data_IF_056515651035
#
_entry.id   IF_056515651035
#
_cell.length_a   1.000
_cell.length_b   1.000
_cell.length_c   1.000
_cell.angle_alpha   90.00
_cell.angle_beta   90.00
_cell.angle_gamma   90.00
#
_symmetry.space_group_name_H-M   'P 1'
#
loop_
_entity.id
_entity.type
_entity.pdbx_description
1 polymer ?
#
# COMPACT_ATOMS: atom_id res chain seq x y z
N UNK A 1 14.24 77.73 18.05
CA UNK A 1 13.00 76.92 17.19
C UNK A 1 13.86 77.58 15.37
N UNK A 2 13.56 77.13 14.84
CA UNK A 2 14.21 76.79 13.76
C UNK A 2 15.58 76.38 13.20
N UNK A 3 15.86 75.50 12.37
CA UNK A 3 15.53 74.94 11.19
C UNK A 3 16.71 75.36 10.25
N UNK A 4 17.63 73.92 10.30
CA UNK A 4 18.67 74.00 9.56
C UNK A 4 18.63 72.85 8.49
N UNK A 5 18.74 72.68 6.85
CA UNK A 5 18.76 71.94 5.72
C UNK A 5 19.89 71.76 5.84
N UNK A 6 20.41 70.80 6.05
CA UNK A 6 21.79 70.70 5.46
C UNK A 6 22.04 69.79 4.43
N UNK A 7 22.21 70.76 3.26
CA UNK A 7 22.45 70.04 2.59
C UNK A 7 23.87 69.51 1.86
N UNK A 8 23.90 68.07 0.90
CA UNK A 8 25.04 67.59 0.79
C UNK A 8 25.98 68.11 -0.61
N UNK A 9 26.58 68.71 -0.49
CA UNK A 9 28.13 68.64 -1.24
C UNK A 9 29.45 69.40 -1.04
N UNK A 10 30.39 67.85 -1.13
CA UNK A 10 31.43 68.35 -1.38
C UNK A 10 33.05 67.43 -1.49
N UNK A 11 32.84 66.53 -2.74
CA UNK A 11 34.43 66.13 -2.17
C UNK A 11 33.97 64.23 -3.49
N UNK A 12 34.74 64.51 -4.22
CA UNK A 12 34.41 63.31 -5.60
C UNK A 12 35.01 61.38 -4.69
N UNK A 13 34.18 61.06 -4.94
CA UNK A 13 33.90 59.27 -5.08
C UNK A 13 32.63 59.66 -6.02
N UNK A 14 32.49 59.17 -7.30
CA UNK A 14 31.43 59.42 -8.19
C UNK A 14 31.21 57.98 -8.18
N UNK A 15 30.27 57.80 -7.36
CA UNK A 15 29.16 56.46 -7.18
C UNK A 15 28.36 56.60 -8.55
N UNK A 16 28.82 55.51 -9.62
CA UNK A 16 28.49 55.40 -10.91
C UNK A 16 26.72 55.57 -10.77
N UNK A 17 25.76 55.64 -11.67
CA UNK A 17 24.06 55.77 -11.43
C UNK A 17 24.06 54.44 -11.54
N UNK A 18 24.88 53.67 -12.04
CA UNK A 18 24.88 52.37 -12.27
C UNK A 18 25.02 51.50 -10.27
N UNK A 19 25.63 51.73 -10.08
CA UNK A 19 25.29 51.35 -8.30
C UNK A 19 24.68 51.90 -7.62
N UNK A 20 24.14 53.27 -7.52
CA UNK A 20 22.80 53.67 -6.83
C UNK A 20 21.83 52.76 -7.77
N UNK A 21 21.87 52.05 -9.25
CA UNK A 21 20.45 51.20 -9.38
C UNK A 21 20.52 50.17 -9.04
N UNK A 22 22.21 49.65 -8.72
CA UNK A 22 22.40 48.34 -8.26
C UNK A 22 21.94 48.36 -6.50
N UNK A 23 22.08 49.03 -5.59
CA UNK A 23 21.77 49.12 -4.54
C UNK A 23 20.48 49.29 -4.45
N UNK A 24 19.34 50.07 -5.15
CA UNK A 24 17.76 50.47 -4.97
C UNK A 24 17.66 48.91 -5.35
N UNK A 25 18.07 48.35 -6.06
CA UNK A 25 17.91 47.00 -7.15
C UNK A 25 17.92 45.72 -6.07
N UNK A 26 19.19 45.87 -5.16
CA UNK A 26 19.36 44.71 -4.12
C UNK A 26 18.82 45.56 -2.78
N UNK A 27 17.89 46.06 -2.62
CA UNK A 27 17.29 46.20 -1.38
C UNK A 27 15.91 46.22 -1.88
N UNK A 28 15.36 46.34 -3.05
CA UNK A 28 14.26 45.89 -3.36
C UNK A 28 13.76 44.84 -3.31
N UNK A 29 14.65 43.90 -4.17
CA UNK A 29 15.02 42.81 -4.23
C UNK A 29 15.28 41.83 -3.04
N UNK A 30 15.29 42.08 -2.02
CA UNK A 30 16.03 41.59 -0.77
C UNK A 30 16.88 40.44 -1.16
N UNK A 31 17.76 40.83 -1.98
CA UNK A 31 18.46 39.85 -2.16
C UNK A 31 19.85 39.60 -1.41
N UNK A 32 20.13 41.29 -0.16
CA UNK A 32 21.06 40.88 0.82
C UNK A 32 20.51 39.98 1.80
N UNK A 33 19.39 39.41 1.93
CA UNK A 33 18.60 38.83 2.96
C UNK A 33 18.73 37.40 2.56
N UNK A 34 18.88 37.07 0.99
CA UNK A 34 18.85 35.79 0.50
C UNK A 34 19.23 34.40 1.43
N UNK A 35 20.51 34.86 2.26
CA UNK A 35 21.05 33.91 3.20
C UNK A 35 20.21 34.02 4.16
N UNK A 36 19.65 34.70 4.76
CA UNK A 36 18.74 34.75 6.09
C UNK A 36 17.26 34.07 5.45
N UNK A 37 16.79 34.37 4.38
CA UNK A 37 15.62 33.39 4.05
C UNK A 37 16.03 31.80 3.76
N UNK A 38 17.28 31.47 3.46
CA UNK A 38 17.56 30.26 2.90
C UNK A 38 17.65 29.66 4.28
N UNK A 39 17.98 30.36 5.29
CA UNK A 39 18.30 29.59 6.68
C UNK A 39 16.84 29.48 7.56
N UNK A 40 16.23 30.58 7.20
CA UNK A 40 15.10 30.35 7.77
C UNK A 40 14.31 29.24 7.06
N UNK A 41 14.27 28.89 5.64
CA UNK A 41 13.62 28.00 4.88
C UNK A 41 14.49 26.29 5.62
N UNK A 42 15.78 27.07 5.65
CA UNK A 42 16.52 24.90 6.30
C UNK A 42 16.04 25.23 7.85
N UNK A 43 15.45 25.52 8.44
CA UNK A 43 15.16 25.88 9.74
C UNK A 43 13.73 25.30 9.87
N UNK A 44 13.08 25.67 9.10
CA UNK A 44 11.48 25.41 8.62
C UNK A 44 11.69 23.88 8.45
N UNK A 45 12.23 23.57 7.35
CA UNK A 45 12.57 22.11 6.58
C UNK A 45 12.80 21.13 7.66
N UNK A 46 14.03 21.37 8.50
CA UNK A 46 14.39 20.38 9.55
C UNK A 46 13.15 20.65 10.58
N UNK A 47 12.66 21.42 10.97
CA UNK A 47 11.41 21.29 11.76
C UNK A 47 10.10 20.18 11.42
N UNK A 48 10.06 20.77 10.38
CA UNK A 48 8.78 19.95 9.12
C UNK A 48 9.58 18.29 8.44
N UNK A 49 11.26 18.13 9.11
CA UNK A 49 11.88 17.20 8.37
C UNK A 49 11.21 15.74 8.90
N UNK A 50 10.94 15.30 10.45
CA UNK A 50 10.00 14.16 10.43
C UNK A 50 8.28 14.30 10.38
N UNK A 51 7.42 14.87 9.99
CA UNK A 51 6.57 14.88 8.99
C UNK A 51 6.70 14.55 7.94
N UNK A 52 8.29 15.22 6.74
CA UNK A 52 7.98 14.84 5.68
C UNK A 52 8.21 13.61 5.07
N UNK A 53 9.22 13.19 5.95
CA UNK A 53 9.89 11.40 6.32
C UNK A 53 8.69 10.77 6.32
N UNK A 54 7.40 10.98 7.23
CA UNK A 54 5.91 10.09 7.14
C UNK A 54 5.42 9.93 5.90
N UNK A 55 5.71 10.88 4.85
CA UNK A 55 4.78 11.03 3.67
C UNK A 55 5.95 10.06 2.49
N UNK A 56 7.21 10.26 2.72
CA UNK A 56 8.31 9.87 1.38
C UNK A 56 8.57 8.34 2.34
N UNK A 57 8.08 7.55 3.13
CA UNK A 57 8.72 6.67 3.81
C UNK A 57 7.78 5.32 2.89
N UNK A 58 6.00 5.90 2.29
CA UNK A 58 5.67 5.19 0.97
C UNK A 58 6.23 4.77 0.22
N UNK A 59 6.84 5.62 -0.40
CA UNK A 59 7.24 5.62 -1.87
C UNK A 59 8.47 4.49 -1.52
N UNK A 60 8.94 3.80 -0.94
CA UNK A 60 9.62 2.69 -0.90
C UNK A 60 9.13 1.69 -1.01
N UNK A 61 8.02 1.50 -0.97
CA UNK A 61 6.91 0.61 -1.39
C UNK A 61 7.10 0.85 -3.45
N UNK A 62 6.77 1.56 -3.95
CA UNK A 62 6.67 2.02 -5.00
C UNK A 62 8.06 1.72 -5.61
N UNK A 63 9.55 2.34 -5.10
CA UNK A 63 10.57 2.14 -5.51
C UNK A 63 10.86 0.35 -5.69
N UNK A 64 10.06 -0.55 -4.52
CA UNK A 64 10.51 -1.77 -4.54
C UNK A 64 9.26 -2.35 -5.76
N UNK A 65 8.44 -2.06 -6.03
CA UNK A 65 7.42 -2.66 -7.06
C UNK A 65 8.35 -2.71 -8.33
N UNK A 66 8.75 -1.13 -8.43
CA UNK A 66 9.63 -1.05 -9.78
C UNK A 66 11.61 -1.39 -10.26
N UNK A 67 11.65 -1.93 -8.50
CA UNK A 67 13.05 -2.34 -8.91
C UNK A 67 12.21 -4.28 -9.01
N UNK A 68 11.32 -4.78 -8.31
CA UNK A 68 10.73 -5.74 -9.20
C UNK A 68 10.77 -6.09 -10.37
N UNK A 69 10.03 -4.96 -11.04
CA UNK A 69 9.75 -4.67 -12.42
C UNK A 69 10.94 -4.68 -13.34
N UNK A 70 12.01 -4.04 -13.50
CA UNK A 70 13.48 -4.38 -13.41
C UNK A 70 13.99 -5.80 -13.67
N UNK A 71 14.03 -6.09 -12.21
CA UNK A 71 14.86 -7.63 -11.89
C UNK A 71 14.04 -8.68 -13.08
N UNK A 72 12.61 -8.43 -13.03
CA UNK A 72 11.60 -9.40 -14.15
C UNK A 72 12.03 -8.96 -15.69
N UNK A 73 12.56 -7.97 -16.08
CA UNK A 73 13.01 -7.36 -17.78
C UNK A 73 14.17 -7.93 -17.71
N UNK A 74 15.04 -7.67 -16.44
CA UNK A 74 16.59 -8.80 -16.70
C UNK A 74 16.46 -10.31 -16.36
N UNK A 75 15.77 -10.66 -15.61
CA UNK A 75 15.20 -11.92 -15.61
C UNK A 75 14.90 -12.52 -16.76
N UNK A 76 13.83 -12.04 -17.57
CA UNK A 76 13.14 -12.52 -18.91
C UNK A 76 14.23 -12.48 -20.47
N UNK A 77 15.18 -11.46 -20.08
CA UNK A 77 16.13 -10.99 -20.89
C UNK A 77 17.40 -12.16 -20.56
N UNK A 78 17.47 -12.78 -19.60
CA UNK A 78 18.49 -13.57 -19.65
C UNK A 78 18.13 -15.06 -20.14
N UNK A 79 16.47 -15.68 -19.58
CA UNK A 79 15.92 -16.24 -19.94
C UNK A 79 14.94 -16.36 -21.29
N UNK A 80 15.37 -15.47 -22.50
CA UNK A 80 14.74 -15.58 -23.59
C UNK A 80 14.74 -17.02 -24.63
N UNK A 81 15.72 -17.41 -24.29
CA UNK A 81 15.77 -18.61 -25.27
C UNK A 81 15.14 -20.00 -24.54
N UNK A 82 15.34 -19.85 -22.86
CA UNK A 82 14.77 -21.21 -22.00
C UNK A 82 12.99 -20.54 -21.95
N UNK A 83 12.67 -19.65 -22.32
CA UNK A 83 11.40 -19.39 -22.82
C UNK A 83 10.21 -19.72 -23.52
N UNK A 84 10.98 -19.87 -24.51
CA UNK A 84 10.32 -20.45 -26.12
C UNK A 84 10.19 -22.43 -25.59
N UNK A 85 11.22 -22.51 -24.55
CA UNK A 85 10.89 -24.14 -24.71
C UNK A 85 10.25 -24.73 -23.37
N UNK A 86 9.57 -23.97 -21.99
CA UNK A 86 9.80 -24.59 -21.25
C UNK A 86 8.57 -23.52 -19.84
N UNK A 87 7.49 -23.77 -19.52
CA UNK A 87 6.39 -23.42 -18.41
C UNK A 87 7.56 -22.76 -16.94
N UNK A 88 8.44 -23.19 -17.26
CA UNK A 88 9.36 -22.88 -15.76
C UNK A 88 9.98 -21.77 -15.28
N UNK A 89 10.07 -20.61 -16.40
CA UNK A 89 10.50 -19.61 -16.49
C UNK A 89 9.68 -18.52 -15.19
N UNK A 90 8.46 -18.54 -15.53
CA UNK A 90 7.65 -17.59 -14.85
C UNK A 90 7.57 -18.35 -13.32
N UNK A 91 7.65 -19.80 -13.34
CA UNK A 91 7.88 -20.15 -11.74
C UNK A 91 9.16 -18.98 -11.06
N UNK A 92 10.20 -19.89 -11.10
CA UNK A 92 11.85 -18.72 -11.20
C UNK A 92 11.55 -17.23 -10.89
N UNK A 93 10.97 -16.59 -12.11
CA UNK A 93 10.47 -15.08 -11.73
C UNK A 93 9.77 -15.36 -10.15
N UNK A 94 8.78 -15.72 -9.87
CA UNK A 94 7.74 -15.93 -8.86
C UNK A 94 9.01 -15.62 -7.72
N UNK A 95 9.47 -17.28 -7.45
CA UNK A 95 10.32 -17.20 -6.29
C UNK A 95 10.96 -16.12 -6.03
N UNK A 96 11.42 -15.64 -7.20
CA UNK A 96 12.54 -14.15 -6.82
C UNK A 96 12.28 -13.12 -6.22
N UNK A 97 10.71 -12.72 -6.60
CA UNK A 97 9.92 -11.39 -6.50
C UNK A 97 9.58 -12.15 -4.81
N UNK A 98 8.79 -13.34 -4.49
CA UNK A 98 8.30 -13.79 -3.55
C UNK A 98 9.65 -13.85 -2.28
N UNK A 99 10.83 -13.92 -2.98
CA UNK A 99 12.02 -13.97 -1.62
C UNK A 99 12.23 -12.27 -1.67
N UNK A 100 12.47 -11.84 -2.72
CA UNK A 100 12.45 -10.10 -2.18
C UNK A 100 11.41 -9.44 -1.05
N UNK A 101 9.87 -9.85 -1.33
CA UNK A 101 9.05 -8.96 -0.31
C UNK A 101 8.97 -10.11 0.33
N UNK A 102 8.82 -11.58 0.69
CA UNK A 102 9.18 -12.01 2.17
C UNK A 102 10.02 -11.77 2.81
N UNK A 103 11.62 -11.16 2.32
CA UNK A 103 12.83 -10.49 2.77
C UNK A 103 12.16 -9.21 3.66
N UNK A 104 11.72 -8.22 2.67
CA UNK A 104 11.05 -6.97 3.06
C UNK A 104 10.39 -6.76 4.33
N UNK A 105 9.26 -7.95 4.15
CA UNK A 105 8.33 -7.82 5.04
C UNK A 105 8.47 -8.63 6.42
N UNK A 106 9.62 -9.34 6.42
CA UNK A 106 10.70 -9.91 7.52
C UNK A 106 10.93 -9.17 8.28
N UNK A 107 12.32 -8.47 7.33
CA UNK A 107 13.12 -7.52 7.95
C UNK A 107 12.26 -6.30 8.80
N UNK A 108 11.94 -5.66 7.90
CA UNK A 108 11.51 -4.10 7.92
C UNK A 108 10.04 -4.10 9.30
N UNK A 109 8.48 -5.24 8.61
CA UNK A 109 7.47 -5.70 9.20
C UNK A 109 7.90 -6.70 10.56
N UNK A 110 8.75 -7.45 10.47
CA UNK A 110 9.05 -8.80 11.02
C UNK A 110 7.95 -9.74 10.91
N UNK A 111 7.32 -9.55 9.51
CA UNK A 111 6.14 -9.94 9.19
C UNK A 111 5.89 -11.75 9.36
N UNK A 112 4.20 -12.20 9.42
CA UNK A 112 4.34 -13.63 10.03
C UNK A 112 2.87 -13.86 9.50
N UNK A 113 2.92 -15.10 9.31
CA UNK A 113 1.80 -16.09 8.67
C UNK A 113 1.15 -17.31 9.02
N UNK A 114 0.46 -16.52 9.96
CA UNK A 114 -0.64 -17.54 10.64
C UNK A 114 -1.71 -18.58 10.17
N UNK A 115 -2.29 -19.81 10.10
CA UNK A 115 -3.33 -20.23 9.82
C UNK A 115 -2.78 -20.88 8.61
N UNK A 116 -1.82 -21.29 8.00
CA UNK A 116 -1.62 -21.61 6.60
C UNK A 116 -2.30 -22.98 6.23
N UNK A 117 -2.99 -23.82 7.52
CA UNK A 117 -2.74 -25.03 7.72
C UNK A 117 -4.69 -25.04 6.94
N UNK A 118 -5.09 -23.67 7.44
CA UNK A 118 -6.85 -23.39 7.08
C UNK A 118 -6.71 -23.39 4.89
N UNK A 119 -5.87 -23.05 4.29
CA UNK A 119 -5.81 -22.88 2.94
C UNK A 119 -5.79 -24.66 2.73
N UNK A 120 -7.07 -25.08 1.84
CA UNK A 120 -7.19 -25.98 0.94
C UNK A 120 -6.23 -26.69 -0.03
N UNK A 121 -5.91 -27.95 0.01
CA UNK A 121 -4.91 -28.10 -1.57
C UNK A 121 -5.23 -27.54 -1.93
N UNK A 122 -6.80 -27.40 -2.88
CA UNK A 122 -7.38 -27.52 -4.28
C UNK A 122 -7.68 -25.91 -3.90
N UNK A 123 -8.69 -24.95 -5.14
CA UNK A 123 -8.92 -23.66 -5.22
C UNK A 123 -9.78 -23.29 -3.96
N UNK A 124 -9.52 -22.06 -3.87
CA UNK A 124 -10.38 -21.50 -2.80
C UNK A 124 -10.32 -19.88 -3.04
N UNK A 125 -11.42 -19.33 -2.41
CA UNK A 125 -11.51 -17.75 -2.26
C UNK A 125 -10.98 -17.09 -1.16
N UNK A 126 -9.78 -16.53 -1.15
CA UNK A 126 -9.25 -15.81 0.03
C UNK A 126 -9.98 -14.41 0.08
N UNK A 127 -10.86 -13.99 0.90
CA UNK A 127 -11.48 -12.68 1.30
C UNK A 127 -11.18 -12.01 2.37
N UNK A 128 -10.08 -10.89 1.83
CA UNK A 128 -9.45 -10.22 3.18
C UNK A 128 -9.84 -8.85 3.36
N UNK A 129 -9.48 -8.33 4.55
CA UNK A 129 -9.42 -7.15 4.88
C UNK A 129 -8.66 -6.16 3.81
N UNK A 130 -8.96 -4.96 2.93
CA UNK A 130 -7.92 -4.00 2.15
C UNK A 130 -7.26 -3.48 3.45
N UNK A 131 -5.99 -3.54 3.61
CA UNK A 131 -4.76 -2.40 3.92
C UNK A 131 -5.07 -1.20 3.63
N UNK A 132 -4.87 0.36 4.00
CA UNK A 132 -4.38 0.97 2.78
C UNK A 132 -3.66 1.41 1.72
N UNK A 133 -2.67 0.11 1.82
CA UNK A 133 -1.85 -0.10 0.20
C UNK A 133 -2.12 -2.27 0.56
N UNK A 134 -1.59 -2.33 -0.52
CA UNK A 134 -1.74 -3.70 -0.72
C UNK A 134 -0.92 -4.81 -0.34
N UNK A 135 0.28 -4.22 0.57
CA UNK A 135 1.35 -4.68 1.24
C UNK A 135 0.85 -6.25 2.31
N UNK A 136 -0.41 -6.32 2.36
CA UNK A 136 -1.03 -7.30 3.38
C UNK A 136 -0.97 -8.70 2.54
N UNK A 137 -1.43 -8.41 1.38
CA UNK A 137 -1.51 -9.38 0.53
C UNK A 137 -0.26 -9.58 -0.11
N UNK A 138 0.60 -8.56 -0.21
CA UNK A 138 2.12 -8.90 -1.25
C UNK A 138 2.27 -10.14 -0.09
N UNK A 139 2.68 -9.42 0.73
CA UNK A 139 3.39 -10.39 2.09
C UNK A 139 2.99 -11.90 2.62
N UNK A 140 1.49 -11.54 2.12
CA UNK A 140 0.89 -13.06 2.11
C UNK A 140 0.87 -14.09 0.61
N UNK A 141 1.25 -13.39 -0.25
CA UNK A 141 1.37 -14.02 -1.62
C UNK A 141 2.90 -14.70 -1.58
N UNK A 142 3.91 -13.70 -1.06
CA UNK A 142 5.54 -14.00 -1.03
C UNK A 142 5.92 -15.06 0.03
N UNK A 143 5.12 -15.16 1.38
CA UNK A 143 5.07 -15.85 2.48
C UNK A 143 4.17 -17.11 1.95
N UNK A 144 3.44 -17.57 1.09
CA UNK A 144 2.88 -18.32 0.81
C UNK A 144 3.29 -19.26 -0.13
N UNK A 145 3.80 -18.68 -1.42
CA UNK A 145 4.67 -19.26 -2.07
C UNK A 145 5.99 -20.12 -1.64
N UNK A 146 6.78 -19.18 -0.46
CA UNK A 146 7.82 -19.56 0.14
C UNK A 146 7.31 -20.93 0.73
N UNK A 147 6.91 -20.68 1.58
CA UNK A 147 6.20 -21.99 2.23
C UNK A 147 5.82 -23.12 2.09
N UNK A 148 4.64 -23.18 0.96
CA UNK A 148 3.93 -24.24 0.47
C UNK A 148 4.12 -24.21 -0.98
N UNK A 149 4.87 -23.36 -1.80
CA UNK A 149 5.00 -23.07 -3.11
C UNK A 149 3.25 -23.40 -3.85
N UNK A 150 3.16 -22.71 -3.45
CA UNK A 150 1.28 -22.11 -3.98
C UNK A 150 1.33 -20.85 -3.97
N UNK A 151 0.60 -20.64 -5.13
CA UNK A 151 0.68 -18.97 -6.01
C UNK A 151 -1.50 -18.84 -5.64
N UNK A 152 -1.39 -17.39 -4.80
CA UNK A 152 -2.50 -16.95 -4.93
C UNK A 152 -2.40 -15.84 -5.66
N UNK A 153 -3.29 -15.80 -7.01
CA UNK A 153 -3.94 -14.72 -7.75
C UNK A 153 -4.86 -13.72 -6.86
N UNK A 154 -4.70 -12.60 -7.47
CA UNK A 154 -5.56 -11.33 -7.01
C UNK A 154 -6.07 -10.13 -7.59
N UNK A 155 -7.63 -10.27 -7.54
CA UNK A 155 -8.27 -9.09 -7.98
C UNK A 155 -7.90 -7.81 -7.95
N UNK A 156 -7.21 -6.89 -8.77
CA UNK A 156 -6.95 -5.70 -8.73
C UNK A 156 -8.08 -4.45 -9.16
N UNK A 157 -7.66 -3.04 -8.84
CA UNK A 157 -9.14 -2.33 -9.83
C UNK A 157 -8.23 -1.71 -10.92
N UNK A 158 -9.24 -1.62 -11.75
CA UNK A 158 -9.00 -1.37 -13.10
C UNK A 158 -7.54 -0.21 -13.53
N UNK A 159 -7.30 1.12 -12.43
CA UNK A 159 -6.29 1.82 -12.35
C UNK A 159 -4.81 1.03 -12.32
N UNK A 160 -5.10 0.28 -11.75
CA UNK A 160 -3.29 -0.67 -11.75
C UNK A 160 -3.07 -1.05 -13.24
N UNK A 161 -3.68 -1.52 -14.05
CA UNK A 161 -3.58 -1.94 -15.19
C UNK A 161 -3.04 -0.84 -16.18
N UNK A 162 -3.17 0.41 -15.71
CA UNK A 162 -2.56 1.61 -16.46
C UNK A 162 -1.62 2.06 -15.94
N UNK A 163 -0.51 1.65 -14.66
CA UNK A 163 0.34 2.46 -14.50
C UNK A 163 1.37 2.10 -15.06
N UNK A 164 2.45 2.42 -15.98
CA UNK A 164 3.14 2.20 -16.84
C UNK A 164 4.29 1.49 -15.72
N UNK A 165 4.68 0.56 -16.89
CA UNK A 165 5.79 -0.31 -16.45
C UNK A 165 5.14 -1.87 -15.64
N UNK A 166 3.95 -1.53 -15.17
CA UNK A 166 3.47 -3.11 -14.32
C UNK A 166 3.22 -3.97 -15.12
N UNK A 167 2.49 -3.84 -16.35
CA UNK A 167 2.22 -5.29 -17.07
C UNK A 167 3.17 -6.33 -16.48
N UNK A 168 3.95 -6.47 -16.93
CA UNK A 168 5.00 -7.60 -16.41
C UNK A 168 5.18 -8.35 -14.67
N UNK A 169 4.82 -7.28 -14.46
CA UNK A 169 4.83 -7.31 -12.69
C UNK A 169 3.44 -8.35 -12.45
N UNK A 170 2.26 -7.18 -13.04
CA UNK A 170 1.28 -7.92 -12.89
C UNK A 170 0.85 -9.44 -13.78
N UNK A 171 0.88 -9.39 -14.83
CA UNK A 171 1.30 -10.96 -15.54
C UNK A 171 2.23 -12.35 -14.39
N UNK A 172 3.51 -11.65 -13.84
CA UNK A 172 4.04 -12.78 -12.99
C UNK A 172 2.71 -12.71 -11.68
N UNK A 173 2.92 -11.86 -11.00
CA UNK A 173 1.89 -11.76 -9.82
C UNK A 173 0.60 -12.32 -9.97
N UNK A 174 0.31 -13.03 -11.44
CA UNK A 174 -1.11 -13.40 -11.15
C UNK A 174 -2.22 -12.36 -11.15
N UNK A 175 -1.94 -11.36 -11.34
CA UNK A 175 -3.36 -10.21 -10.99
C UNK A 175 -3.85 -10.18 -12.37
N UNK A 176 -5.37 -10.04 -11.71
CA UNK A 176 -6.54 -10.65 -12.65
C UNK A 176 -7.39 -9.64 -12.86
N UNK A 177 -8.05 -8.85 -14.16
CA UNK A 177 -9.40 -7.78 -13.71
C UNK A 177 -10.23 -8.80 -12.51
N UNK A 178 -11.03 -7.85 -12.90
CA UNK A 178 -11.95 -7.94 -11.88
C UNK A 178 -13.90 -8.80 -12.47
N UNK A 179 -13.84 -8.72 -13.80
CA UNK A 179 -15.30 -9.27 -14.03
C UNK A 179 -15.19 -10.94 -13.44
N UNK A 180 -16.61 -11.17 -12.89
CA UNK A 180 -17.10 -12.61 -12.40
C UNK A 180 -16.35 -13.75 -13.01
N UNK A 181 -16.41 -13.48 -14.26
CA UNK A 181 -16.52 -14.96 -14.95
C UNK A 181 -14.70 -15.03 -15.23
N UNK A 182 -14.04 -14.10 -15.27
CA UNK A 182 -12.45 -14.26 -14.79
C UNK A 182 -12.10 -15.31 -13.58
N UNK A 183 -12.86 -14.66 -12.58
CA UNK A 183 -12.67 -14.84 -11.22
C UNK A 183 -13.20 -16.57 -11.04
N UNK A 184 -14.22 -16.89 -11.42
CA UNK A 184 -14.44 -17.78 -11.95
C UNK A 184 -13.79 -19.24 -12.89
N UNK A 185 -13.61 -18.54 -13.85
CA UNK A 185 -12.42 -19.22 -14.55
C UNK A 185 -11.10 -19.64 -13.90
N UNK A 186 -10.70 -18.70 -13.03
CA UNK A 186 -9.08 -19.02 -12.19
C UNK A 186 -9.36 -19.73 -11.21
N UNK A 187 -10.48 -20.38 -10.52
CA UNK A 187 -11.39 -20.82 -9.20
C UNK A 187 -11.41 -22.18 -9.86
N UNK A 188 -11.80 -22.68 -11.02
CA UNK A 188 -12.24 -24.00 -11.55
C UNK A 188 -10.84 -24.39 -12.16
N UNK A 189 -10.08 -23.59 -12.55
CA UNK A 189 -8.45 -24.12 -12.89
C UNK A 189 -8.04 -24.73 -11.85
N UNK A 190 -8.25 -24.71 -10.31
CA UNK A 190 -7.73 -25.32 -9.29
C UNK A 190 -7.25 -24.26 -8.28
N UNK A 191 -6.63 -22.71 -9.32
CA UNK A 191 -6.22 -21.38 -8.40
C UNK A 191 -6.81 -20.99 -6.93
N UNK A 192 -5.99 -20.22 -6.43
CA UNK A 192 -6.32 -19.78 -5.16
C UNK A 192 -6.58 -18.22 -5.73
N UNK A 193 -7.75 -17.36 -5.40
CA UNK A 193 -7.93 -16.21 -5.97
C UNK A 193 -8.04 -15.50 -4.53
N UNK A 194 -7.54 -14.63 -4.28
CA UNK A 194 -7.64 -13.55 -3.65
C UNK A 194 -8.64 -12.11 -3.97
N UNK A 195 -9.57 -11.79 -3.33
CA UNK A 195 -10.62 -10.77 -3.64
C UNK A 195 -10.39 -9.91 -2.04
N UNK A 196 -10.51 -8.68 -2.03
CA UNK A 196 -10.77 -7.43 -1.17
C UNK A 196 -11.89 -6.63 -1.30
N UNK A 197 -13.32 -7.44 -1.16
CA UNK A 197 -14.44 -6.51 -1.45
C UNK A 197 -14.75 -5.02 -1.39
N UNK A 198 -14.24 -4.91 -0.14
CA UNK A 198 -13.91 -2.97 -0.03
C UNK A 198 -13.00 -2.88 -0.82
N UNK A 199 -12.11 -2.78 -1.65
CA UNK A 199 -11.35 -2.30 -2.63
C UNK A 199 -11.24 -1.30 -2.32
N UNK A 200 -10.58 -0.19 -3.48
CA UNK A 200 -9.89 1.03 -3.21
C UNK A 200 -10.51 1.69 -1.88
N UNK A 201 -12.12 1.59 -2.32
CA UNK A 201 -12.79 2.57 -1.18
C UNK A 201 -12.43 2.08 0.12
N UNK A 202 -12.55 0.80 0.50
CA UNK A 202 -11.57 0.65 1.85
C UNK A 202 -10.28 0.60 2.51
N UNK A 203 -9.74 0.57 1.18
CA UNK A 203 -8.43 0.84 1.60
C UNK A 203 -8.13 2.70 1.48
N UNK A 204 -8.67 3.81 0.81
CA UNK A 204 -8.62 4.73 1.07
C UNK A 204 -9.66 5.72 2.48
N UNK A 205 -10.37 4.58 3.11
CA UNK A 205 -11.67 5.41 3.94
C UNK A 205 -11.37 4.49 5.20
N UNK A 206 -11.07 3.34 5.49
CA UNK A 206 -11.00 2.69 6.77
C UNK A 206 -10.19 3.22 7.40
N UNK A 207 -10.25 3.46 9.07
CA UNK A 207 -9.29 3.68 10.15
C UNK A 207 -8.86 3.18 11.25
N UNK A 208 -8.37 3.65 12.26
CA UNK A 208 -8.07 2.77 13.22
C UNK A 208 -9.41 1.89 13.80
N UNK A 209 -10.28 2.61 13.63
CA UNK A 209 -11.44 1.53 13.62
C UNK A 209 -11.68 -0.13 13.21
N UNK A 210 -10.73 0.27 12.04
CA UNK A 210 -10.95 -1.10 11.26
C UNK A 210 -12.31 -1.60 10.64
N UNK A 211 -12.93 -0.52 10.46
CA UNK A 211 -14.48 -0.83 10.05
C UNK A 211 -14.31 -1.28 8.33
N UNK A 212 -15.06 -2.35 8.27
CA UNK A 212 -15.15 -3.09 6.99
C UNK A 212 -16.10 -2.23 6.42
N UNK A 213 -15.61 -1.59 5.11
CA UNK A 213 -16.93 -0.39 4.09
C UNK A 213 -16.93 -1.57 2.87
N UNK A 214 -17.11 -2.58 3.07
CA UNK A 214 -17.78 -3.50 1.64
C UNK A 214 -19.35 -3.36 0.88
N UNK A 215 -19.87 -2.19 1.67
CA UNK A 215 -21.52 -1.87 1.50
C UNK A 215 -21.74 -3.04 0.46
N UNK A 216 -22.79 -2.67 -0.23
CA UNK A 216 -23.56 -3.89 -0.77
C UNK A 216 -23.02 -4.51 -2.23
N UNK A 217 -21.49 -5.01 -2.09
CA UNK A 217 -20.86 -5.70 -2.73
C UNK A 217 -20.86 -7.14 -2.39
N UNK A 218 -21.26 -7.83 -2.84
CA UNK A 218 -21.59 -9.15 -3.02
C UNK A 218 -21.19 -9.95 -3.76
N UNK A 219 -20.51 -9.60 -5.20
CA UNK A 219 -20.58 -10.34 -6.09
C UNK A 219 -19.32 -10.97 -6.06
N UNK A 220 -18.17 -11.25 -4.93
CA UNK A 220 -17.47 -12.18 -4.76
C UNK A 220 -17.66 -13.51 -3.65
N UNK A 221 -19.31 -13.32 -3.82
CA UNK A 221 -19.71 -14.26 -2.50
C UNK A 221 -20.14 -15.43 -4.03
N UNK A 222 -20.82 -14.77 -4.87
CA UNK A 222 -21.37 -14.93 -6.26
C UNK A 222 -20.28 -15.70 -6.96
N UNK A 223 -19.17 -15.29 -6.82
CA UNK A 223 -17.94 -16.16 -7.28
C UNK A 223 -17.51 -17.36 -7.08
N UNK A 224 -17.91 -17.51 -5.30
CA UNK A 224 -17.78 -18.23 -4.88
C UNK A 224 -18.57 -19.37 -5.57
N UNK A 225 -19.96 -19.28 -4.91
CA UNK A 225 -21.07 -20.54 -5.11
C UNK A 225 -20.13 -20.50 -7.00
N UNK A 226 -20.62 -19.82 -7.78
CA UNK A 226 -20.33 -20.39 -9.11
C UNK A 226 -19.15 -21.18 -9.64
N UNK A 227 -18.08 -20.93 -8.47
CA UNK A 227 -16.99 -21.93 -8.67
C UNK A 227 -17.22 -22.79 -7.48
N UNK A 228 -18.18 -23.02 -6.66
CA UNK A 228 -18.33 -24.45 -5.85
C UNK A 228 -16.84 -24.26 -4.93
N UNK A 229 -16.33 -22.95 -4.94
CA UNK A 229 -15.12 -23.25 -3.76
C UNK A 229 -15.35 -22.41 -2.60
N UNK A 230 -14.60 -22.85 -1.16
CA UNK A 230 -14.53 -22.53 0.33
C UNK A 230 -14.34 -20.91 0.11
N UNK A 231 -14.83 -19.73 0.78
CA UNK A 231 -14.43 -19.07 1.18
C UNK A 231 -13.53 -19.13 2.39
N UNK A 232 -12.37 -18.32 2.41
CA UNK A 232 -10.96 -18.44 3.20
C UNK A 232 -10.69 -17.02 4.00
N UNK A 233 -11.04 -16.62 5.14
CA UNK A 233 -11.48 -15.27 5.21
C UNK A 233 -10.20 -15.09 5.94
N UNK A 234 -9.09 -13.44 5.81
CA UNK A 234 -8.14 -13.35 6.18
C UNK A 234 -7.71 -11.95 6.85
N UNK A 235 -7.19 -11.76 8.05
CA UNK A 235 -6.69 -10.49 8.38
C UNK A 235 -5.16 -10.16 8.12
N UNK A 236 -4.66 -8.91 8.23
CA UNK A 236 -3.58 -8.74 8.65
C UNK A 236 -3.77 -7.67 9.77
N UNK A 237 -3.12 -7.97 11.36
CA UNK A 237 -2.80 -7.21 12.28
C UNK A 237 -1.97 -6.12 11.66
N UNK A 238 -2.16 -4.64 11.76
CA UNK A 238 -1.49 -3.24 11.97
C UNK A 238 -0.88 -3.36 10.99
N UNK A 239 -2.29 -3.48 9.89
CA UNK A 239 -2.09 -2.95 8.34
C UNK A 239 -2.00 -1.56 8.56
N UNK A 240 -3.52 -1.02 8.95
CA UNK A 240 -3.61 0.04 9.46
C UNK A 240 -2.62 1.13 10.37
N UNK A 241 -2.07 0.67 10.97
CA UNK A 241 -0.77 0.96 11.68
C UNK A 241 0.25 1.27 10.97
N UNK A 242 0.96 0.58 9.88
CA UNK A 242 1.99 0.70 9.23
C UNK A 242 1.68 1.25 8.24
N UNK A 243 0.76 1.68 7.45
CA UNK A 243 0.32 3.05 6.45
C UNK A 243 -1.20 3.33 6.89
N UNK A 244 -1.04 4.44 6.82
CA UNK A 244 -2.67 5.71 6.54
C UNK A 244 -2.82 6.20 5.55
N UNK A 245 -3.73 6.71 5.46
CA UNK A 245 -4.46 7.71 4.28
C UNK A 245 -5.11 8.88 5.33
N UNK A 246 -5.13 10.38 4.85
CA UNK A 246 -6.24 11.31 4.99
C UNK A 246 -7.45 10.63 4.79
N UNK A 247 -8.37 9.71 4.66
CA UNK A 247 -9.23 9.23 4.03
C UNK A 247 -10.51 10.19 4.72
N UNK A 248 -10.03 10.59 6.67
CA UNK A 248 -11.42 11.69 7.27
C UNK A 248 -11.32 12.58 6.64
N UNK A 249 -10.84 13.21 5.68
CA UNK A 249 -10.69 14.59 5.13
C UNK A 249 -11.92 14.58 4.29
N UNK A 250 -13.07 14.70 4.85
CA UNK A 250 -14.44 15.01 3.48
C UNK A 250 -14.51 15.27 2.28
N UNK A 251 -13.94 16.24 2.10
CA UNK A 251 -13.37 16.80 0.18
C UNK A 251 -12.96 15.68 -0.68
N UNK A 252 -11.69 14.98 -0.07
CA UNK A 252 -10.86 14.03 -0.74
C UNK A 252 -12.23 12.67 -0.78
N UNK A 253 -12.99 12.68 -0.11
CA UNK A 253 -13.74 11.42 0.01
C UNK A 253 -14.95 11.98 -1.13
N UNK A 254 -15.54 13.04 -1.06
CA UNK A 254 -16.31 13.80 -2.35
C UNK A 254 -14.99 13.72 -3.29
N UNK A 255 -14.30 13.92 -3.49
CA UNK A 255 -13.36 13.99 -4.97
C UNK A 255 -13.28 12.57 -5.39
N UNK A 256 -13.23 11.59 -4.39
CA UNK A 256 -13.06 9.95 -5.03
C UNK A 256 -14.07 9.28 -5.25
N UNK A 257 -15.14 9.83 -4.83
CA UNK A 257 -16.70 9.83 -5.36
C UNK A 257 -17.05 9.80 -6.61
N UNK A 258 -16.46 11.24 -6.82
CA UNK A 258 -16.75 11.67 -8.15
C UNK A 258 -15.99 11.07 -9.37
N UNK A 259 -14.82 10.94 -9.14
CA UNK A 259 -13.96 11.09 -10.21
C UNK A 259 -12.97 9.27 -10.25
N UNK A 260 -13.06 8.41 -8.96
CA UNK A 260 -12.39 7.48 -9.02
C UNK A 260 -11.46 7.38 -8.87
N UNK A 261 -10.51 7.97 -8.99
CA UNK A 261 -8.83 7.84 -8.68
C UNK A 261 -8.42 8.05 -7.11
N UNK A 262 -7.63 7.43 -6.69
CA UNK A 262 -7.11 7.12 -5.72
C UNK A 262 -6.30 8.41 -5.35
N UNK A 263 -6.81 9.51 -5.06
CA UNK A 263 -5.67 10.71 -5.08
C UNK A 263 -5.77 10.58 -3.48
N UNK A 264 -6.15 10.02 -2.85
CA UNK A 264 -5.57 10.51 -1.04
C UNK A 264 -4.56 10.02 -0.34
N UNK A 265 -3.92 11.56 0.38
CA UNK A 265 -2.30 11.04 0.71
C UNK A 265 -2.39 10.37 1.57
N UNK A 266 -1.35 9.64 1.16
CA UNK A 266 -0.92 8.53 1.95
C UNK A 266 0.37 8.78 2.76
N UNK A 267 0.32 8.15 4.03
CA UNK A 267 1.04 7.93 5.29
C UNK A 267 1.80 6.87 6.14
N UNK A 268 2.92 6.89 6.32
CA UNK A 268 3.38 5.60 7.21
C UNK A 268 4.51 5.02 6.33
N UNK A 269 4.68 3.54 6.24
CA UNK A 269 5.79 2.49 5.68
C UNK A 269 6.58 2.48 7.08
N UNK A 270 5.81 2.55 8.26
CA UNK A 270 6.15 2.40 9.61
C UNK A 270 6.52 0.95 10.31
N UNK A 271 7.45 0.49 10.45
CA UNK A 271 8.69 -0.83 10.66
C UNK A 271 7.12 -1.32 11.99
N UNK A 272 6.03 -1.29 11.75
CA UNK A 272 5.21 -2.16 12.71
C UNK A 272 5.40 -3.38 12.68
N UNK A 273 4.67 -4.15 13.57
CA UNK A 273 4.69 -5.96 13.40
C UNK A 273 3.23 -6.06 12.41
N UNK A 274 3.80 -6.88 11.45
CA UNK A 274 2.61 -7.24 10.73
C UNK A 274 2.17 -9.00 10.64
N UNK A 275 1.16 -9.28 11.42
CA UNK A 275 0.45 -10.46 11.34
C UNK A 275 -0.26 -10.79 10.48
N UNK A 276 -0.26 -11.64 9.18
CA UNK A 276 -1.42 -12.17 8.63
C UNK A 276 -2.07 -13.74 9.04
N UNK A 277 -3.39 -13.33 9.82
CA UNK A 277 -4.37 -14.86 10.24
C UNK A 277 -5.26 -15.28 8.99
N UNK A 278 -4.84 -16.33 8.62
CA UNK A 278 -5.61 -17.24 8.06
C UNK A 278 -6.80 -17.61 8.58
N UNK A 279 -8.25 -17.37 8.52
CA UNK A 279 -9.37 -17.95 9.24
C UNK A 279 -10.12 -19.22 9.16
N UNK A 280 -10.89 -20.02 9.80
CA UNK A 280 -11.65 -21.03 9.25
C UNK A 280 -12.19 -20.78 8.28
N UNK A 281 -11.58 -22.06 6.98
CA UNK A 281 -12.54 -21.90 5.93
C UNK A 281 -14.26 -22.40 5.81
N UNK A 282 -15.04 -20.66 5.06
CA UNK A 282 -16.48 -21.11 4.73
C UNK A 282 -16.64 -22.20 4.05
N UNK A 283 -17.10 -23.40 4.16
CA UNK A 283 -17.36 -24.92 3.07
C UNK A 283 -18.59 -23.52 2.23
N UNK A 284 -18.20 -24.19 1.02
CA UNK A 284 -19.76 -24.10 -0.19
C UNK A 284 -20.48 -25.03 0.45
N UNK A 285 -22.32 -24.12 0.59
CA UNK A 285 -23.24 -25.02 0.70
C UNK A 285 -24.26 -25.04 -0.50
N UNK A 286 -24.78 -25.55 -0.57
CA UNK A 286 -25.64 -25.57 -2.08
C UNK A 286 -26.70 -24.50 -1.82
N UNK A 287 -27.27 -24.11 -0.62
CA UNK A 287 -28.47 -23.71 -0.88
C UNK A 287 -28.27 -22.04 -0.71
N UNK A 288 -27.00 -21.70 -0.09
CA UNK A 288 -26.47 -20.34 0.47
C UNK A 288 -26.63 -19.49 -0.56
N UNK A 289 -27.43 -18.27 -0.21
CA UNK A 289 -27.33 -17.17 -1.27
C UNK A 289 -26.29 -16.08 -0.95
N UNK A 290 -26.22 -15.94 -1.86
CA UNK A 290 -24.87 -15.06 -2.20
C UNK A 290 -24.87 -13.96 -0.75
N UNK A 291 -25.69 -13.30 -0.62
CA UNK A 291 -25.71 -12.33 0.44
C UNK A 291 -25.92 -12.82 1.90
N UNK A 292 -26.07 -13.74 2.37
CA UNK A 292 -25.65 -14.59 3.52
C UNK A 292 -24.40 -14.96 3.73
N UNK A 293 -23.72 -15.29 2.06
CA UNK A 293 -22.44 -15.84 1.94
C UNK A 293 -21.90 -14.45 2.35
N UNK A 294 -22.32 -13.44 1.92
CA UNK A 294 -21.31 -12.62 2.12
C UNK A 294 -21.19 -11.49 3.45
N UNK A 295 -22.32 -11.93 4.32
CA UNK A 295 -22.62 -11.51 5.94
C UNK A 295 -21.55 -12.64 6.23
N UNK A 296 -22.03 -13.68 5.82
CA UNK A 296 -20.96 -14.58 6.81
C UNK A 296 -19.81 -15.03 6.48
N UNK A 297 -19.10 -13.69 5.21
CA UNK A 297 -18.05 -13.85 5.57
C UNK A 297 -17.37 -12.74 5.57
N UNK A 298 -18.38 -11.86 5.89
CA UNK A 298 -17.99 -10.46 6.64
C UNK A 298 -18.20 -10.71 8.26
N UNK A 299 -19.02 -11.55 8.69
CA UNK A 299 -18.74 -12.03 10.00
C UNK A 299 -17.43 -12.72 10.43
N UNK A 300 -16.76 -13.42 9.71
CA UNK A 300 -15.64 -13.74 9.61
C UNK A 300 -14.41 -12.98 9.31
N UNK A 301 -14.40 -12.73 8.87
CA UNK A 301 -13.31 -11.35 8.80
C UNK A 301 -13.12 -10.55 9.92
N UNK A 302 -14.50 -9.74 10.50
CA UNK A 302 -14.73 -9.03 11.62
C UNK A 302 -14.09 -9.79 13.00
N UNK A 303 -14.71 -10.92 12.87
CA UNK A 303 -14.08 -12.27 14.50
C UNK A 303 -12.72 -12.22 13.98
N UNK A 304 -11.85 -12.20 12.84
CA UNK A 304 -10.56 -12.07 12.61
C UNK A 304 -9.89 -10.67 13.50
N UNK A 305 -10.82 -9.84 13.19
CA UNK A 305 -10.47 -8.18 13.24
C UNK A 305 -10.58 -8.35 15.03
N UNK A 306 -10.86 -8.65 15.34
CA UNK A 306 -11.62 -8.02 16.88
C UNK A 306 -10.98 -9.66 17.89
N UNK A 307 -10.43 -10.63 17.52
CA UNK A 307 -9.34 -11.24 18.31
C UNK A 307 -8.30 -10.89 17.89
N UNK A 308 -7.45 -10.39 16.94
CA UNK A 308 -6.29 -10.37 16.50
C UNK A 308 -5.67 -9.02 16.34
N UNK A 309 -6.64 -7.40 16.64
CA UNK A 309 -6.22 -6.36 16.32
C UNK A 309 -7.06 -5.22 17.78
N UNK A 310 -5.98 -4.61 18.51
CA UNK A 310 -6.43 -4.08 19.42
C UNK A 310 -7.14 -2.50 18.75
N UNK A 311 -8.40 -2.29 19.16
CA UNK A 311 -8.99 -1.14 18.71
C UNK A 311 -9.43 -0.36 19.86
N UNK A 312 -9.26 1.08 19.45
CA UNK A 312 -8.75 2.03 18.64
C UNK A 312 -7.17 1.38 17.99
N UNK A 313 -6.85 1.15 16.57
CA UNK A 313 -5.35 0.79 16.33
C UNK A 313 -4.65 2.48 16.78
N UNK A 314 -3.33 2.17 17.36
CA UNK A 314 -2.74 3.25 17.37
C UNK A 314 -0.87 2.87 17.21
N UNK A 315 -0.34 3.59 16.69
CA UNK A 315 1.15 3.33 16.29
C UNK A 315 1.91 3.02 17.04
N UNK A 316 2.08 4.02 17.62
CA UNK A 316 2.96 3.75 18.93
C UNK A 316 2.95 2.30 19.22
N UNK A 317 1.58 1.81 19.50
CA UNK A 317 1.57 0.46 20.54
C UNK A 317 2.30 -0.55 19.39
N UNK A 318 2.04 -0.38 17.96
CA UNK A 318 2.28 -1.75 17.24
C UNK A 318 3.50 -1.21 16.46
N UNK A 319 4.14 0.13 16.78
CA UNK A 319 5.48 0.06 16.69
C UNK A 319 6.07 -0.84 17.92
N UNK A 320 5.77 -0.69 19.26
CA UNK A 320 5.80 -1.74 19.86
C UNK A 320 6.45 -3.04 20.19
N UNK A 321 5.21 -3.01 19.82
CA UNK A 321 4.75 -4.54 19.02
C UNK A 321 6.03 -5.12 18.37
N UNK A 322 6.49 -4.73 17.34
CA UNK A 322 7.71 -5.19 16.37
C UNK A 322 8.62 -5.54 17.16
N UNK A 323 9.28 -5.04 18.77
CA UNK A 323 10.24 -5.54 19.23
C UNK A 323 9.45 -6.81 20.98
N UNK A 324 8.34 -6.46 21.37
CA UNK A 324 8.00 -7.38 21.86
C UNK A 324 8.32 -8.63 21.56
N UNK A 325 8.93 -9.78 22.07
CA UNK A 325 8.87 -11.01 22.08
C UNK A 325 7.47 -11.66 22.77
N UNK A 326 6.68 -12.03 22.07
CA UNK A 326 5.58 -12.50 22.39
C UNK A 326 5.90 -14.05 23.24
N UNK A 327 5.91 -14.07 24.37
CA UNK A 327 6.06 -15.75 24.73
C UNK A 327 4.75 -16.37 24.52
N UNK A 328 5.08 -17.09 23.53
CA UNK A 328 3.91 -18.38 22.74
C UNK A 328 3.30 -18.75 23.95
N UNK A 329 2.39 -17.67 23.58
CA UNK A 329 0.86 -19.01 24.30
C UNK A 329 0.40 -20.26 23.92
N UNK A 330 0.70 -21.16 24.11
CA UNK A 330 0.65 -22.80 23.45
C UNK A 330 -0.99 -22.71 23.64
#
# INVERSE_FOLDING_TARGET
MTGGNESCTAGPTSVSYLTCLTYILEEWTGVEHIGDYLSYAFYILWLLFPLVVVFVLPGVIILLAYVSILLLHIYKRKNELKEAYSHDVWVGAREMLATLWDGHGRIWHGYELHGVENIPPGPGLVVFYHGATPIDYIYFSARLHIMKKRHCSVVADHFVFRLPGFKILLDVLGIIHGPKEACVRTLKKGCLLAIAPGGVREALFSDEMYTILWSNRKGFAQVAIDAKVPIIPMFTQNVREGFRTLGGIKILRSLYERIRLPVVPLYGGFPVKLRTFIGEPIPYEPNMTAEELAEKTKAAVQALIEKHQKIPGNIFRALMERFQTQKKED
#
